data_IF_742193319498
#
_entry.id   IF_742193319498
#
_cell.length_a   1.000
_cell.length_b   1.000
_cell.length_c   1.000
_cell.angle_alpha   90.00
_cell.angle_beta   90.00
_cell.angle_gamma   90.00
#
_symmetry.space_group_name_H-M   'P 1'
#
loop_
_entity.id
_entity.type
_entity.pdbx_description
1 polymer ?
#
# COMPACT_ATOMS: atom_id res chain seq x y z
N UNK A 1 50.46 19.43 33.20
CA UNK A 1 49.07 20.73 32.56
C UNK A 1 48.50 19.96 30.84
N UNK A 2 47.54 19.06 31.20
CA UNK A 2 46.69 19.10 29.94
C UNK A 2 47.28 18.17 28.82
N UNK A 3 46.80 17.27 28.61
CA UNK A 3 46.96 16.04 27.88
C UNK A 3 45.72 16.28 26.52
N UNK A 4 45.99 16.75 25.26
CA UNK A 4 45.15 17.06 24.39
C UNK A 4 44.64 15.64 23.79
N UNK A 5 43.46 15.12 23.71
CA UNK A 5 42.84 14.25 23.36
C UNK A 5 42.01 14.94 22.07
N UNK A 6 43.11 14.18 20.83
CA UNK A 6 42.10 14.75 19.43
C UNK A 6 40.81 13.65 19.48
N UNK A 7 39.94 13.99 19.51
CA UNK A 7 38.93 13.09 18.92
C UNK A 7 38.47 13.42 17.30
N UNK A 8 39.05 12.38 16.82
CA UNK A 8 38.42 12.73 15.36
C UNK A 8 36.91 12.28 15.32
N UNK A 9 36.32 13.35 15.24
CA UNK A 9 34.82 13.19 15.07
C UNK A 9 34.54 12.99 13.43
N UNK A 10 34.65 11.15 12.99
CA UNK A 10 34.43 10.74 11.76
C UNK A 10 32.73 11.09 11.61
N UNK A 11 32.87 12.31 10.57
CA UNK A 11 31.36 12.51 10.41
C UNK A 11 30.79 11.48 9.18
N UNK A 12 30.44 10.25 9.82
CA UNK A 12 30.06 9.68 8.93
C UNK A 12 28.17 10.03 8.53
N UNK A 13 28.27 11.40 7.22
CA UNK A 13 27.46 11.18 6.10
C UNK A 13 27.20 9.98 5.41
N UNK A 14 26.22 9.32 6.62
CA UNK A 14 25.00 8.18 5.98
C UNK A 14 24.01 8.96 4.83
N UNK A 15 24.58 9.62 3.66
CA UNK A 15 23.63 9.75 2.53
C UNK A 15 22.70 8.86 3.05
N UNK A 16 21.82 9.08 3.44
CA UNK A 16 20.19 8.31 3.47
C UNK A 16 20.23 8.30 1.57
N UNK A 17 20.01 7.59 0.62
CA UNK A 17 19.82 7.17 -0.79
C UNK A 17 17.70 6.93 -0.24
N UNK A 18 17.42 8.22 -0.03
CA UNK A 18 15.57 8.02 -0.91
C UNK A 18 15.85 6.93 -1.91
N UNK A 19 15.06 5.95 -1.96
CA UNK A 19 15.26 5.30 -3.46
C UNK A 19 14.11 6.11 -4.18
N UNK A 20 14.36 7.06 -4.95
CA UNK A 20 13.48 7.96 -5.86
C UNK A 20 12.53 6.45 -6.39
N UNK A 21 11.38 6.26 -6.19
CA UNK A 21 10.61 5.43 -6.48
C UNK A 21 10.17 6.21 -8.10
N UNK A 22 11.07 5.48 -8.95
CA UNK A 22 10.42 5.72 -10.13
C UNK A 22 9.23 5.72 -10.85
N UNK A 23 8.05 7.06 -11.06
CA UNK A 23 6.92 7.01 -10.67
C UNK A 23 6.63 8.39 -11.69
N UNK A 24 5.64 8.67 -12.57
CA UNK A 24 4.74 9.34 -12.90
C UNK A 24 3.79 10.33 -12.28
N UNK A 25 3.24 11.41 -12.67
CA UNK A 25 2.12 12.52 -12.24
C UNK A 25 1.57 12.61 -13.40
N UNK A 26 0.28 12.38 -12.98
CA UNK A 26 -1.34 12.64 -13.76
C UNK A 26 -2.17 13.83 -13.47
N UNK A 27 -2.36 15.19 -13.86
CA UNK A 27 -3.11 15.92 -13.07
C UNK A 27 -4.66 16.25 -13.77
N UNK A 28 -5.18 16.98 -12.74
CA UNK A 28 -6.79 16.86 -13.68
C UNK A 28 -7.67 18.12 -12.92
N UNK A 29 -8.16 18.53 -13.25
CA UNK A 29 -8.69 19.97 -13.42
C UNK A 29 -9.49 19.63 -12.47
N UNK A 30 -10.06 20.96 -11.45
CA UNK A 30 -10.81 21.07 -10.31
C UNK A 30 -12.29 20.61 -10.65
N UNK A 31 -12.79 19.31 -9.65
CA UNK A 31 -14.20 18.52 -10.04
C UNK A 31 -14.11 17.58 -11.27
N UNK A 32 -13.23 17.11 -11.65
CA UNK A 32 -13.01 16.31 -12.62
C UNK A 32 -12.08 15.41 -12.50
N UNK A 33 -12.56 13.94 -13.19
CA UNK A 33 -11.74 12.52 -13.75
C UNK A 33 -11.85 12.42 -15.01
N UNK A 34 -12.27 13.18 -15.47
CA UNK A 34 -11.66 13.18 -17.78
C UNK A 34 -10.42 13.91 -17.19
N UNK A 35 -9.72 13.51 -18.73
CA UNK A 35 -8.14 13.83 -18.80
C UNK A 35 -8.10 14.59 -20.23
N UNK A 36 -7.51 15.59 -20.01
CA UNK A 36 -7.06 16.18 -21.88
C UNK A 36 -5.77 15.41 -22.18
N UNK A 37 -5.63 15.58 -23.91
CA UNK A 37 -4.83 14.75 -24.28
C UNK A 37 -3.68 14.72 -23.92
N UNK A 38 -2.82 15.65 -23.41
CA UNK A 38 -1.83 15.67 -22.80
C UNK A 38 -1.09 14.32 -21.91
N UNK A 39 -2.16 14.73 -20.34
CA UNK A 39 -2.74 14.03 -19.70
C UNK A 39 -2.62 12.31 -20.22
N UNK A 40 -3.31 12.30 -21.09
CA UNK A 40 -3.58 10.87 -21.50
C UNK A 40 -2.18 10.40 -22.43
N UNK A 41 -1.75 11.25 -22.79
CA UNK A 41 0.12 10.98 -23.17
C UNK A 41 0.90 10.52 -22.27
N UNK A 42 0.95 11.44 -21.38
CA UNK A 42 1.93 11.16 -19.60
C UNK A 42 1.52 9.77 -19.69
N UNK A 43 0.22 8.97 -19.23
CA UNK A 43 -0.38 7.76 -18.78
C UNK A 43 0.42 6.95 -19.95
N UNK A 44 0.40 7.27 -20.99
CA UNK A 44 0.50 6.44 -22.07
C UNK A 44 2.41 6.30 -22.19
N UNK A 45 2.97 7.09 -22.14
CA UNK A 45 4.67 7.40 -22.36
C UNK A 45 5.07 6.71 -20.89
N UNK A 46 4.34 7.18 -19.73
CA UNK A 46 4.79 5.83 -18.45
C UNK A 46 4.58 4.90 -18.93
N UNK A 47 3.79 3.75 -19.28
CA UNK A 47 3.13 2.53 -20.01
C UNK A 47 4.40 1.84 -20.70
N UNK A 48 4.66 2.69 -21.57
CA UNK A 48 5.98 2.36 -23.18
C UNK A 48 7.01 2.19 -21.95
N UNK A 49 7.28 2.74 -20.91
CA UNK A 49 8.62 3.17 -20.53
C UNK A 49 8.68 1.26 -19.36
N UNK A 50 7.96 0.68 -19.38
CA UNK A 50 7.43 -0.31 -18.30
C UNK A 50 8.19 -1.31 -19.21
N UNK A 51 9.27 -1.89 -18.63
CA UNK A 51 10.37 -3.10 -18.64
C UNK A 51 8.96 -4.38 -17.81
N UNK A 52 8.28 -4.98 -18.39
CA UNK A 52 7.24 -5.65 -17.67
C UNK A 52 8.31 -7.12 -17.45
N UNK A 53 9.37 -7.04 -17.66
CA UNK A 53 10.16 -8.46 -16.89
C UNK A 53 10.93 -8.00 -15.59
N UNK A 54 11.52 -6.49 -15.66
CA UNK A 54 11.67 -6.30 -13.95
C UNK A 54 10.53 -5.69 -12.98
N UNK A 55 9.45 -5.01 -13.72
CA UNK A 55 8.42 -4.97 -12.89
C UNK A 55 7.46 -5.63 -12.30
N UNK A 56 7.17 -5.66 -11.08
CA UNK A 56 6.18 -6.74 -10.46
C UNK A 56 4.87 -5.91 -10.85
N UNK A 57 4.70 -5.28 -10.40
CA UNK A 57 3.27 -3.89 -10.77
C UNK A 57 3.48 -2.61 -10.38
N UNK A 58 2.46 -1.78 -11.46
CA UNK A 58 2.09 -0.75 -11.25
C UNK A 58 1.34 -0.48 -10.00
N UNK A 59 1.51 0.60 -8.73
CA UNK A 59 0.73 1.38 -8.00
C UNK A 59 0.02 2.73 -8.71
N UNK A 60 -1.22 2.91 -8.62
CA UNK A 60 -1.72 4.30 -8.99
C UNK A 60 -2.69 4.86 -7.62
N UNK A 61 -2.78 5.72 -7.53
CA UNK A 61 -2.85 6.74 -5.97
C UNK A 61 -3.56 7.66 -6.54
N UNK A 62 -4.93 8.44 -6.45
CA UNK A 62 -5.76 9.17 -6.67
C UNK A 62 -5.57 10.22 -5.74
N UNK A 63 -5.55 11.55 -5.73
CA UNK A 63 -5.90 12.65 -4.91
C UNK A 63 -7.32 13.77 -5.15
N UNK A 64 -7.38 13.97 -4.53
CA UNK A 64 -8.06 15.60 -4.26
C UNK A 64 -7.78 16.70 -3.74
N UNK A 65 -7.53 17.88 -4.24
CA UNK A 65 -7.54 19.10 -3.32
C UNK A 65 -8.42 19.32 -2.04
N UNK A 66 -7.78 20.46 -0.95
CA UNK A 66 -8.77 20.25 0.21
C UNK A 66 -10.16 20.72 0.22
N UNK A 67 -10.59 20.90 -0.75
CA UNK A 67 -11.82 21.38 -0.73
C UNK A 67 -12.77 20.38 -1.14
N UNK A 68 -14.34 20.45 -0.52
CA UNK A 68 -15.14 19.75 -0.39
C UNK A 68 -15.41 18.83 0.78
N UNK A 69 -16.35 17.95 0.84
CA UNK A 69 -16.89 16.70 1.92
C UNK A 69 -15.74 15.49 1.32
N UNK A 70 -15.57 14.65 2.70
CA UNK A 70 -14.61 13.97 2.34
C UNK A 70 -15.24 12.42 1.58
N UNK A 71 -15.96 12.11 1.79
CA UNK A 71 -16.77 10.81 1.02
C UNK A 71 -17.05 11.08 -0.56
N UNK A 72 -16.94 12.42 -0.55
CA UNK A 72 -16.86 13.21 -2.43
C UNK A 72 -15.64 13.03 -2.96
N UNK A 73 -14.77 13.83 -2.11
CA UNK A 73 -13.37 13.75 -2.58
C UNK A 73 -12.83 12.09 -2.48
N UNK A 74 -13.23 11.09 -1.54
CA UNK A 74 -12.87 9.64 -1.77
C UNK A 74 -13.43 8.80 -2.94
N UNK A 75 -14.62 9.49 -3.32
CA UNK A 75 -15.43 9.12 -4.44
C UNK A 75 -14.59 9.64 -5.78
N UNK A 76 -14.27 10.87 -6.16
CA UNK A 76 -13.82 11.92 -7.28
C UNK A 76 -12.21 10.99 -7.28
N UNK A 77 -11.61 10.92 -5.92
CA UNK A 77 -10.05 10.17 -6.27
C UNK A 77 -10.01 9.08 -6.95
N UNK A 78 -11.21 8.13 -6.16
CA UNK A 78 -11.44 7.01 -6.87
C UNK A 78 -11.54 6.66 -8.43
N UNK A 79 -12.77 7.52 -8.78
CA UNK A 79 -12.96 7.74 -10.28
C UNK A 79 -11.70 8.31 -10.78
N UNK A 80 -11.05 9.03 -10.60
CA UNK A 80 -9.71 9.12 -11.50
C UNK A 80 -8.88 8.34 -11.26
N UNK A 81 -8.51 7.60 -10.42
CA UNK A 81 -7.57 6.31 -10.65
C UNK A 81 -8.57 5.26 -12.00
N UNK A 82 -9.26 5.20 -11.34
CA UNK A 82 -10.11 4.03 -12.60
C UNK A 82 -10.09 4.63 -13.85
N UNK A 83 -9.90 6.29 -14.19
CA UNK A 83 -9.79 6.67 -15.32
C UNK A 83 -8.31 6.22 -15.97
N UNK A 84 -7.70 6.87 -15.29
CA UNK A 84 -5.98 6.37 -15.29
C UNK A 84 -6.12 4.78 -15.70
N UNK A 85 -6.37 3.99 -14.87
CA UNK A 85 -6.49 2.06 -15.08
C UNK A 85 -6.99 2.15 -16.30
N UNK A 86 -8.07 2.48 -16.69
CA UNK A 86 -8.74 2.42 -17.98
C UNK A 86 -7.98 2.32 -19.47
N UNK A 87 -7.06 3.80 -19.30
CA UNK A 87 -6.53 4.12 -20.60
C UNK A 87 -5.72 3.29 -20.48
N UNK A 88 -4.78 2.69 -19.11
CA UNK A 88 -3.66 1.81 -18.88
C UNK A 88 -4.02 0.56 -19.56
N UNK A 89 -5.23 -0.35 -19.47
CA UNK A 89 -5.41 -1.22 -20.15
C UNK A 89 -5.58 -0.92 -21.59
N UNK A 90 -6.37 0.01 -21.68
CA UNK A 90 -6.48 0.63 -23.43
C UNK A 90 -5.23 0.04 -24.32
N UNK A 91 -4.40 0.67 -23.43
CA UNK A 91 -3.23 0.61 -24.27
C UNK A 91 -2.19 -0.40 -23.77
N UNK A 92 -2.90 -1.55 -23.71
CA UNK A 92 -2.49 -3.25 -23.53
C UNK A 92 -1.29 -3.24 -22.29
N UNK A 93 -2.14 -2.54 -21.28
CA UNK A 93 -0.90 -2.92 -19.93
C UNK A 93 -1.46 -4.32 -19.81
N UNK A 94 -0.88 -5.49 -18.88
CA UNK A 94 -1.45 -6.58 -18.38
C UNK A 94 -2.04 -6.07 -16.53
N UNK A 95 -3.53 -6.18 -17.03
CA UNK A 95 -4.50 -5.86 -16.09
C UNK A 95 -4.01 -6.41 -14.38
N UNK A 96 -3.17 -7.90 -14.78
CA UNK A 96 -2.42 -8.66 -13.97
C UNK A 96 -1.22 -8.00 -13.27
N UNK A 97 -0.64 -6.86 -13.42
CA UNK A 97 -0.07 -5.78 -13.09
C UNK A 97 -0.10 -4.79 -12.60
N UNK A 98 -1.24 -4.16 -12.31
CA UNK A 98 -1.96 -3.00 -11.79
C UNK A 98 -2.57 -3.49 -10.65
N UNK A 99 -2.05 -3.36 -9.54
CA UNK A 99 -2.04 -4.28 -8.39
C UNK A 99 -2.42 -2.86 -7.32
N UNK A 100 -2.62 -1.36 -6.99
CA UNK A 100 -2.72 -0.73 -5.84
C UNK A 100 -3.38 0.49 -6.94
N UNK A 101 -5.13 0.23 -6.61
CA UNK A 101 -5.59 1.48 -7.16
C UNK A 101 -6.43 1.99 -5.97
N UNK A 102 -6.06 3.15 -5.64
CA UNK A 102 -6.31 3.99 -4.25
C UNK A 102 -6.80 5.37 -4.52
N UNK A 103 -7.95 5.50 -4.34
CA UNK A 103 -8.59 6.87 -4.22
C UNK A 103 -8.06 7.42 -2.89
N UNK A 104 -7.22 8.01 -2.74
CA UNK A 104 -6.47 9.11 -1.21
C UNK A 104 -7.86 10.06 -0.46
N UNK A 105 -8.46 10.27 -1.36
CA UNK A 105 -9.11 11.58 -1.27
C UNK A 105 -8.55 12.89 -0.91
N UNK A 106 -8.89 13.74 0.10
CA UNK A 106 -8.48 15.00 -0.22
C UNK A 106 -6.84 15.11 0.72
N UNK A 107 -6.34 16.14 -0.14
CA UNK A 107 -5.09 16.41 0.57
C UNK A 107 -5.77 17.63 1.34
N UNK A 108 -5.19 17.74 2.95
CA UNK A 108 -5.47 18.78 3.40
C UNK A 108 -4.30 19.67 3.47
N UNK A 109 -4.71 20.79 3.32
CA UNK A 109 -3.47 22.87 3.26
C UNK A 109 -3.23 22.81 4.31
N UNK A 110 -2.15 23.49 4.62
CA UNK A 110 -2.40 24.41 5.70
C UNK A 110 -2.43 25.69 4.89
N UNK A 111 -3.12 26.70 4.97
CA UNK A 111 -3.04 27.75 4.03
C UNK A 111 -2.05 29.22 4.32
N UNK A 112 -1.90 28.73 5.26
CA UNK A 112 -0.48 30.21 6.27
C UNK A 112 0.84 29.36 5.42
N UNK A 113 0.76 27.88 5.10
CA UNK A 113 2.27 27.60 4.99
C UNK A 113 2.63 27.55 3.50
N UNK A 114 2.23 28.16 2.16
CA UNK A 114 1.75 27.98 1.27
C UNK A 114 2.09 29.41 0.44
N UNK A 115 2.84 29.27 0.05
CA UNK A 115 2.69 30.89 -1.41
C UNK A 115 1.95 31.24 -2.31
N UNK A 116 1.16 30.23 -2.69
CA UNK A 116 0.38 29.65 -3.58
C UNK A 116 -0.71 28.80 -3.55
N UNK A 117 -2.06 29.24 -2.86
CA UNK A 117 -2.94 27.90 -2.23
C UNK A 117 -3.32 27.68 -3.81
N UNK A 118 -3.85 28.33 -4.81
CA UNK A 118 -3.93 27.42 -6.03
C UNK A 118 -3.33 26.43 -6.63
N UNK A 119 -2.17 27.36 -6.94
CA UNK A 119 -1.25 26.19 -6.89
C UNK A 119 -0.93 25.14 -6.52
N UNK A 120 -0.79 24.73 -5.53
CA UNK A 120 -0.70 23.94 -4.81
C UNK A 120 -2.12 22.99 -4.69
N UNK A 121 -3.34 23.72 -4.49
CA UNK A 121 -4.30 22.75 -4.89
C UNK A 121 -4.94 22.12 -6.50
N UNK A 122 -3.86 22.82 -7.64
CA UNK A 122 -3.38 22.01 -8.59
C UNK A 122 -2.72 20.65 -8.53
N UNK A 123 -2.11 21.23 -7.95
CA UNK A 123 -0.56 20.32 -8.16
C UNK A 123 -1.38 18.82 -7.02
N UNK A 124 -2.30 19.16 -6.00
CA UNK A 124 -2.91 18.43 -5.54
C UNK A 124 -4.11 17.16 -6.15
N UNK A 125 -4.67 17.98 -7.03
CA UNK A 125 -5.80 17.14 -7.96
C UNK A 125 -5.02 15.86 -8.69
N UNK A 126 -4.31 15.00 -8.42
CA UNK A 126 -3.28 14.07 -9.64
C UNK A 126 -3.80 13.10 -8.91
N UNK A 127 -2.77 11.75 -9.82
CA UNK A 127 -2.95 10.63 -10.01
C UNK A 127 -1.06 10.37 -10.03
N UNK A 128 -1.06 9.68 -9.20
CA UNK A 128 0.70 8.91 -8.95
C UNK A 128 0.51 7.45 -9.35
N UNK A 129 1.50 7.22 -9.97
CA UNK A 129 1.59 6.00 -11.28
C UNK A 129 3.31 5.48 -10.64
N UNK A 130 3.48 4.55 -10.20
CA UNK A 130 4.78 4.21 -9.98
C UNK A 130 5.17 2.83 -10.29
N UNK A 131 6.04 2.29 -10.71
CA UNK A 131 6.86 0.72 -10.74
C UNK A 131 7.21 0.57 -9.50
N UNK A 132 6.87 -0.89 -9.45
CA UNK A 132 7.32 -1.16 -8.47
C UNK A 132 7.87 -2.53 -9.00
N UNK A 133 9.07 -2.53 -8.49
CA UNK A 133 10.16 -3.19 -9.44
C UNK A 133 10.43 -4.70 -8.81
N UNK A 134 10.14 -6.00 -9.45
CA UNK A 134 10.46 -7.24 -8.94
C UNK A 134 11.78 -7.21 -7.98
N UNK A 135 10.99 -7.37 -6.34
CA UNK A 135 12.51 -7.87 -5.65
C UNK A 135 12.12 -6.79 -4.88
N UNK A 136 11.98 -5.10 -5.01
CA UNK A 136 11.75 -3.75 -4.48
C UNK A 136 11.73 -3.82 -3.04
N UNK A 137 11.12 -4.99 -2.36
CA UNK A 137 11.08 -5.36 -0.84
C UNK A 137 12.07 -5.94 -0.36
N UNK A 138 12.52 -6.56 -1.04
CA UNK A 138 13.52 -7.70 -0.68
C UNK A 138 13.60 -8.87 -0.69
N UNK A 139 14.69 -9.23 -1.15
CA UNK A 139 14.88 -10.96 -1.47
C UNK A 139 13.34 -11.79 -0.86
N UNK A 140 12.99 -12.25 -1.59
CA UNK A 140 11.53 -12.95 -0.73
C UNK A 140 10.49 -12.54 -0.41
N UNK A 141 10.24 -11.23 -0.40
CA UNK A 141 9.54 -10.18 -0.43
C UNK A 141 8.46 -9.73 -1.40
N UNK A 142 7.27 -10.21 -1.46
CA UNK A 142 5.67 -10.14 -2.51
C UNK A 142 4.95 -9.21 -2.50
N UNK A 143 3.67 -8.74 -3.02
CA UNK A 143 2.87 -8.29 -3.07
C UNK A 143 1.92 -8.84 -3.55
N UNK A 144 2.08 -9.58 -3.80
CA UNK A 144 0.86 -10.81 -4.85
C UNK A 144 1.23 -12.36 -4.48
N UNK A 145 0.24 -13.30 -4.64
CA UNK A 145 0.64 -14.89 -4.40
C UNK A 145 1.00 -15.07 -6.02
N UNK A 146 2.28 -15.47 -6.14
CA UNK A 146 2.98 -15.80 -7.72
C UNK A 146 3.27 -17.68 -7.42
N UNK A 147 3.37 -17.97 -8.47
CA UNK A 147 3.13 -19.42 -9.28
C UNK A 147 4.08 -20.08 -8.40
N UNK A 148 5.59 -19.35 -8.07
CA UNK A 148 6.10 -20.38 -7.18
C UNK A 148 6.80 -19.71 -5.79
N UNK A 149 6.78 -19.79 -4.94
CA UNK A 149 7.33 -19.59 -3.36
C UNK A 149 7.97 -20.66 -2.76
N UNK A 150 8.52 -19.87 -2.02
CA UNK A 150 9.61 -20.33 -0.88
C UNK A 150 9.28 -20.41 0.45
N UNK A 151 9.51 -21.37 1.40
CA UNK A 151 8.78 -21.57 2.82
C UNK A 151 10.14 -20.32 3.05
N UNK A 152 9.16 -19.11 4.18
CA UNK A 152 10.08 -17.95 4.17
C UNK A 152 9.47 -16.42 3.66
N UNK A 153 9.12 -17.14 2.62
CA UNK A 153 8.72 -16.07 1.64
C UNK A 153 7.73 -14.96 2.25
N UNK A 154 7.46 -13.93 2.35
CA UNK A 154 6.61 -12.81 2.86
C UNK A 154 5.79 -12.22 1.42
N UNK A 155 4.48 -12.46 1.58
CA UNK A 155 3.74 -11.28 0.98
C UNK A 155 2.98 -10.29 1.58
N UNK A 156 3.10 -9.34 1.35
CA UNK A 156 2.56 -8.03 1.90
C UNK A 156 0.98 -7.62 1.33
N UNK A 157 0.18 -7.51 1.78
CA UNK A 157 -1.21 -7.27 1.64
C UNK A 157 -1.76 -6.20 1.39
N UNK A 158 -0.91 -4.92 0.54
CA UNK A 158 -1.10 -3.89 0.72
C UNK A 158 -3.23 -2.89 0.80
N UNK A 159 -3.72 -3.77 0.10
CA UNK A 159 -4.96 -3.21 -0.17
C UNK A 159 -5.67 -3.90 0.96
N UNK A 160 -5.44 -4.61 1.72
CA UNK A 160 -6.45 -4.65 3.14
C UNK A 160 -6.50 -3.81 3.85
N UNK A 161 -7.45 -2.93 4.12
CA UNK A 161 -7.70 -1.99 5.08
C UNK A 161 -9.13 -2.01 5.98
N UNK A 162 -8.99 -2.05 6.86
CA UNK A 162 -9.73 -1.43 7.75
C UNK A 162 -10.03 -0.22 8.50
N UNK A 163 -11.06 -0.59 8.76
CA UNK A 163 -11.81 0.42 9.62
C UNK A 163 -10.88 1.36 10.87
N UNK A 164 -11.08 2.34 11.20
CA UNK A 164 -10.60 3.31 11.89
C UNK A 164 -10.39 2.91 12.87
N UNK A 165 -9.04 2.73 13.51
CA UNK A 165 -8.86 1.43 14.94
C UNK A 165 -9.34 0.63 15.23
N UNK A 166 -10.04 -0.23 13.79
CA UNK A 166 -11.19 -1.89 13.97
C UNK A 166 -10.32 -2.68 13.24
N UNK A 167 -11.00 -3.84 13.47
CA UNK A 167 -10.45 -5.12 13.23
C UNK A 167 -11.90 -5.17 11.79
N UNK A 168 -12.31 -4.78 11.84
CA UNK A 168 -13.54 -4.48 10.34
C UNK A 168 -13.03 -4.27 9.39
N UNK A 169 -12.81 -5.39 8.38
CA UNK A 169 -12.86 -4.87 6.45
C UNK A 169 -13.54 -4.12 6.55
N UNK A 170 -13.07 -2.90 5.16
CA UNK A 170 -14.03 -2.13 4.23
C UNK A 170 -14.21 -3.15 2.84
N UNK A 171 -15.23 -2.49 2.84
CA UNK A 171 -15.90 -3.35 1.63
C UNK A 171 -14.17 -3.17 0.03
N UNK A 172 -13.83 -2.40 0.02
CA UNK A 172 -12.91 -2.52 -1.27
C UNK A 172 -12.31 -3.81 -0.98
N UNK A 173 -11.50 -4.08 0.60
CA UNK A 173 -10.58 -4.69 0.93
C UNK A 173 -11.18 -6.55 0.72
N UNK A 174 -12.98 -6.60 0.94
CA UNK A 174 -13.23 -7.68 0.61
C UNK A 174 -13.29 -8.56 -0.44
N UNK A 175 -13.44 -7.04 -1.66
CA UNK A 175 -13.09 -7.42 -3.05
C UNK A 175 -11.42 -8.12 -3.59
N UNK A 176 -10.61 -7.33 -2.82
CA UNK A 176 -9.24 -7.95 -2.75
C UNK A 176 -8.93 -9.03 -1.96
N UNK A 177 -9.45 -9.93 -1.25
CA UNK A 177 -9.66 -10.66 -0.34
C UNK A 177 -10.25 -12.00 -1.51
N UNK A 178 -11.12 -11.46 -1.94
CA UNK A 178 -12.20 -12.78 -3.19
C UNK A 178 -10.77 -13.11 -3.78
N UNK A 179 -10.33 -12.11 -4.67
CA UNK A 179 -8.67 -12.38 -5.83
C UNK A 179 -7.84 -13.23 -5.17
N UNK A 180 -7.75 -12.57 -3.88
CA UNK A 180 -6.59 -13.93 -3.08
C UNK A 180 -6.71 -15.01 -3.01
N UNK A 181 -8.37 -15.28 -2.22
CA UNK A 181 -8.92 -16.86 -2.02
C UNK A 181 -9.11 -17.45 -3.33
N UNK A 182 -9.01 -17.16 -4.80
CA UNK A 182 -9.18 -17.76 -5.66
C UNK A 182 -7.71 -18.05 -6.17
N UNK A 183 -6.87 -17.06 -5.99
CA UNK A 183 -5.24 -17.67 -5.97
C UNK A 183 -4.71 -18.85 -5.22
N UNK A 184 -5.34 -18.84 -3.90
CA UNK A 184 -5.34 -19.82 -2.80
C UNK A 184 -6.02 -21.00 -3.02
N UNK A 185 -6.98 -20.86 -3.57
CA UNK A 185 -7.94 -22.48 -4.53
C UNK A 185 -7.29 -22.83 -5.39
N UNK A 186 -6.16 -21.92 -6.49
CA UNK A 186 -5.38 -22.48 -7.51
C UNK A 186 -4.13 -23.33 -6.75
N UNK A 187 -3.62 -22.24 -5.55
CA UNK A 187 -2.44 -23.15 -5.11
C UNK A 187 -2.55 -23.59 -3.65
N UNK A 188 -3.07 -25.40 -3.84
CA UNK A 188 -3.75 -25.92 -2.99
C UNK A 188 -2.75 -26.67 -1.84
N UNK A 189 -1.41 -26.45 -2.33
CA UNK A 189 -0.34 -27.05 -1.39
C UNK A 189 0.29 -25.74 -0.67
N UNK A 190 -0.03 -24.39 -1.15
CA UNK A 190 0.75 -23.13 -0.13
C UNK A 190 0.14 -23.22 1.56
N UNK A 191 0.68 -23.33 2.29
CA UNK A 191 0.36 -22.53 3.72
C UNK A 191 1.18 -21.78 4.41
N UNK A 192 0.61 -20.64 5.10
CA UNK A 192 1.22 -19.70 5.16
C UNK A 192 0.72 -18.87 6.87
N UNK A 193 1.44 -18.36 7.60
CA UNK A 193 0.80 -17.62 8.13
C UNK A 193 0.56 -16.04 8.14
N UNK A 194 -0.58 -15.70 8.55
CA UNK A 194 -1.34 -14.14 8.51
C UNK A 194 -0.66 -13.45 9.54
N UNK A 195 -0.18 -12.52 9.50
CA UNK A 195 0.51 -11.75 10.32
C UNK A 195 0.04 -10.61 10.22
N UNK A 196 -0.72 -9.97 11.30
CA UNK A 196 -1.21 -8.34 11.31
C UNK A 196 -0.06 -7.49 12.14
N UNK A 197 -0.64 -6.23 11.82
CA UNK A 197 0.79 -5.13 12.58
C UNK A 197 0.07 -4.10 12.18
N UNK A 198 0.42 -3.29 13.27
CA UNK A 198 -0.29 -1.95 13.70
C UNK A 198 0.85 -0.97 13.69
N UNK A 199 0.44 0.24 13.32
CA UNK A 199 1.67 1.58 13.53
C UNK A 199 0.96 2.38 15.06
N UNK A 200 2.14 3.23 14.99
CA UNK A 200 1.88 4.46 15.89
C UNK A 200 1.82 4.21 17.59
N UNK A 201 1.59 2.88 18.35
CA UNK A 201 1.69 2.81 19.56
C UNK A 201 2.62 2.96 20.48
N UNK A 202 2.42 3.76 21.64
CA UNK A 202 3.52 4.40 22.69
C UNK A 202 4.35 2.80 22.92
N UNK A 203 5.60 3.30 22.66
CA UNK A 203 6.34 2.09 23.31
C UNK A 203 6.67 1.30 25.34
N UNK A 204 5.38 1.88 25.71
CA UNK A 204 4.82 1.32 26.61
C UNK A 204 4.04 -0.14 26.14
N UNK A 205 3.95 -0.17 24.95
CA UNK A 205 2.71 -0.73 24.53
C UNK A 205 2.48 -1.51 23.03
N UNK A 206 3.00 -3.20 23.24
CA UNK A 206 2.93 -3.79 22.18
C UNK A 206 2.23 -3.66 20.69
N UNK A 207 1.06 -3.30 21.06
CA UNK A 207 -0.17 -3.58 19.95
C UNK A 207 -1.19 -2.33 20.50
N UNK A 208 -2.24 -2.21 19.43
CA UNK A 208 -3.12 -1.04 19.62
C UNK A 208 -4.33 -1.88 20.54
N UNK A 209 -5.27 -0.71 20.58
CA UNK A 209 -6.80 -0.94 21.28
C UNK A 209 -7.16 -0.98 20.11
N UNK A 210 -8.37 -2.26 20.25
CA UNK A 210 -9.71 -2.45 19.18
C UNK A 210 -10.81 -1.74 19.61
N UNK A 211 -10.95 -1.00 18.68
CA UNK A 211 -12.16 -0.30 18.86
C UNK A 211 -13.39 -1.29 18.91
N UNK A 212 -13.72 -2.26 18.76
CA UNK A 212 -15.03 -3.11 18.55
C UNK A 212 -14.90 -3.89 19.96
N UNK A 213 -13.79 -4.18 20.31
CA UNK A 213 -13.57 -5.16 21.71
C UNK A 213 -12.84 -4.55 22.75
N UNK A 214 -13.04 -3.26 22.75
CA UNK A 214 -11.91 -2.34 23.48
C UNK A 214 -10.82 -3.12 24.22
N UNK A 215 -9.75 -4.03 23.69
CA UNK A 215 -8.73 -4.92 23.76
C UNK A 215 -8.08 -4.96 23.00
N UNK A 216 -6.58 -4.15 24.28
CA UNK A 216 -5.37 -4.74 23.30
C UNK A 216 -4.43 -5.53 22.33
N UNK A 217 -5.11 -5.90 21.51
CA UNK A 217 -4.87 -6.98 20.28
C UNK A 217 -5.48 -7.07 18.92
N UNK A 218 -5.43 -5.23 18.71
CA UNK A 218 -6.04 -5.06 17.22
C UNK A 218 -4.90 -5.76 16.39
N UNK A 219 -3.50 -5.59 16.13
CA UNK A 219 -3.13 -6.22 14.91
C UNK A 219 -3.77 -8.51 15.34
N UNK A 220 -4.13 -8.63 16.29
CA UNK A 220 -4.31 -9.83 16.20
C UNK A 220 -5.80 -10.39 15.93
N UNK A 221 -6.58 -9.26 15.94
CA UNK A 221 -8.09 -9.15 15.72
C UNK A 221 -7.78 -9.20 13.86
N UNK A 222 -7.36 -8.14 13.44
CA UNK A 222 -6.90 -8.23 11.93
C UNK A 222 -6.53 -9.27 11.46
N UNK A 223 -5.44 -10.00 11.95
CA UNK A 223 -5.01 -10.99 10.99
C UNK A 223 -6.05 -11.98 11.48
N UNK A 224 -6.77 -12.11 12.12
CA UNK A 224 -7.76 -13.37 12.77
C UNK A 224 -9.07 -13.21 11.86
N UNK A 225 -9.64 -11.73 11.77
CA UNK A 225 -10.53 -11.12 10.53
C UNK A 225 -10.27 -11.35 9.29
N UNK A 226 -9.23 -11.80 8.58
CA UNK A 226 -8.38 -11.83 7.26
C UNK A 226 -8.95 -13.50 7.09
N UNK A 227 -8.38 -14.11 8.08
CA UNK A 227 -8.01 -15.70 8.26
C UNK A 227 -9.34 -16.26 7.98
N UNK A 228 -10.61 -15.64 9.00
CA UNK A 228 -12.16 -15.99 9.21
C UNK A 228 -12.48 -15.92 7.81
N UNK A 229 -12.52 -14.52 6.88
CA UNK A 229 -12.56 -14.50 5.86
C UNK A 229 -12.14 -15.33 4.80
N UNK A 230 -11.13 -15.71 4.30
CA UNK A 230 -10.34 -16.82 3.34
C UNK A 230 -11.34 -18.12 3.69
N UNK A 231 -11.39 -18.26 5.20
CA UNK A 231 -12.03 -19.67 4.87
C UNK A 231 -13.63 -19.24 4.81
N UNK A 232 -14.35 -18.61 4.87
CA UNK A 232 -15.75 -17.98 4.14
C UNK A 232 -15.36 -18.10 2.92
N UNK A 233 -14.19 -18.49 2.07
CA UNK A 233 -14.17 -18.44 0.79
C UNK A 233 -13.83 -19.37 0.38
N UNK A 234 -13.42 -21.09 1.11
CA UNK A 234 -13.14 -22.24 0.93
C UNK A 234 -11.44 -22.17 1.17
N UNK A 235 -11.04 -21.65 1.32
CA UNK A 235 -9.30 -21.74 1.66
C UNK A 235 -9.46 -22.50 2.98
N UNK A 236 -8.58 -23.79 3.07
CA UNK A 236 -8.77 -24.93 4.16
C UNK A 236 -8.12 -24.16 5.35
N UNK A 237 -8.20 -23.90 6.90
CA UNK A 237 -8.14 -23.97 8.13
C UNK A 237 -6.86 -24.60 8.26
N UNK A 238 -6.98 -25.90 7.85
CA UNK A 238 -5.28 -26.74 7.85
C UNK A 238 -4.21 -25.80 7.43
N UNK A 239 -4.58 -25.01 6.07
CA UNK A 239 -3.11 -24.32 5.59
C UNK A 239 -2.84 -22.89 6.26
N UNK A 240 -3.65 -22.51 7.27
CA UNK A 240 -3.42 -20.72 7.51
C UNK A 240 -3.72 -21.06 8.99
N UNK A 241 -2.76 -19.97 9.67
CA UNK A 241 -2.72 -19.99 10.74
C UNK A 241 -2.53 -18.26 10.87
N UNK A 242 -2.49 -17.46 12.21
CA UNK A 242 -3.02 -16.07 11.90
C UNK A 242 -1.85 -15.83 13.30
N UNK A 243 -1.43 -14.57 13.41
CA UNK A 243 -0.65 -13.75 14.47
C UNK A 243 -0.72 -12.44 14.51
N UNK A 244 -1.03 -11.53 15.44
CA UNK A 244 -0.44 -10.19 15.83
C UNK A 244 0.57 -10.39 16.58
N UNK A 245 1.17 -9.12 15.70
CA UNK A 245 2.75 -8.70 16.01
C UNK A 245 2.62 -7.53 16.34
N UNK A 246 1.70 -6.47 16.36
CA UNK A 246 1.39 -5.20 16.88
C UNK A 246 2.54 -4.42 16.37
N UNK A 247 3.05 -3.32 17.08
CA UNK A 247 4.07 -2.42 16.33
C UNK A 247 5.46 -2.86 16.33
N UNK A 248 6.13 -3.91 16.32
CA UNK A 248 6.94 -4.61 16.60
C UNK A 248 8.28 -4.96 15.72
N UNK A 249 7.43 -4.97 14.46
CA UNK A 249 8.18 -4.57 12.76
C UNK A 249 7.92 -3.29 11.97
N UNK A 250 8.54 -2.21 12.37
CA UNK A 250 7.92 -1.30 11.54
C UNK A 250 8.99 -1.49 10.62
N UNK A 251 8.48 -1.01 9.25
CA UNK A 251 9.35 -1.02 7.76
C UNK A 251 9.80 0.11 8.02
N UNK A 252 9.18 1.26 8.27
CA UNK A 252 9.75 2.44 7.99
C UNK A 252 9.47 3.40 6.84
N UNK A 253 8.92 2.49 6.20
CA UNK A 253 8.56 2.99 4.67
C UNK A 253 6.87 4.09 5.27
N UNK A 254 6.91 4.46 5.98
CA UNK A 254 5.79 5.42 6.83
C UNK A 254 4.27 4.08 7.08
N UNK A 255 3.40 4.84 8.10
CA UNK A 255 1.94 4.43 8.61
C UNK A 255 1.46 3.30 7.90
N UNK A 256 0.98 3.87 7.01
CA UNK A 256 0.59 3.00 5.90
C UNK A 256 0.99 1.38 5.71
N UNK A 257 2.09 1.18 5.53
CA UNK A 257 3.16 0.56 5.45
C UNK A 257 2.74 -0.11 6.67
N UNK A 258 3.03 0.17 7.84
CA UNK A 258 2.98 -0.21 9.52
C UNK A 258 1.74 -0.56 9.72
N UNK A 259 0.94 -0.75 9.15
CA UNK A 259 -0.77 -0.76 9.51
C UNK A 259 -1.31 -1.88 8.40
N UNK A 260 -0.07 -3.01 8.15
CA UNK A 260 -0.27 -4.28 6.79
C UNK A 260 -1.11 -5.37 7.66
N UNK A 261 -1.69 -5.88 6.94
CA UNK A 261 -1.31 -7.92 6.93
C UNK A 261 -0.47 -8.21 5.85
N UNK A 262 0.35 -9.03 6.30
CA UNK A 262 0.81 -9.87 5.17
C UNK A 262 0.86 -11.72 5.98
N UNK A 263 1.68 -11.85 4.23
CA UNK A 263 1.42 -14.02 4.60
C UNK A 263 2.87 -14.23 4.89
N UNK A 264 3.37 -14.87 5.54
CA UNK A 264 4.76 -15.99 5.52
C UNK A 264 4.45 -17.13 5.55
N UNK A 265 5.01 -17.72 3.88
CA UNK A 265 5.03 -19.06 3.41
C UNK A 265 5.33 -19.50 4.63
N UNK A 266 4.82 -20.54 4.88
CA UNK A 266 5.26 -21.88 5.95
C UNK A 266 5.56 -23.22 5.39
N UNK A 267 4.96 -23.22 4.11
CA UNK A 267 4.89 -25.00 3.74
C UNK A 267 4.78 -24.64 2.51
N UNK A 268 5.35 -25.77 1.45
CA UNK A 268 4.55 -25.35 -0.28
C UNK A 268 4.44 -27.07 -0.33
#
# INVERSE_FOLDING_TARGET
MKNFIKIVVLLCCCVASAQDKKGETVYFEFDKYTLYEDQVKTIVDFAKKADTTKIESIQIYGYCDDRGENDYNYKLSKNRVETVQNILLANGFNKNKIVVIEGKGRVIVQKDTVSDLDETRSKNRRVDLFFVQKNSYGKGIYNSIQKKHKVGDRIYLENILFDMGSSVLLPSSKLELDKIALLLLQNKTLAFEIKGHVCCTPATYDDAIDKETKQRNLSNNRAKEVYKYLISKGVSRLRMTYKGYGNKFPLGKGDAMDRRVEFLITQI
#
